data_IF_011340665348
#
_entry.id   IF_011340665348
#
_cell.length_a   1.000
_cell.length_b   1.000
_cell.length_c   1.000
_cell.angle_alpha   90.00
_cell.angle_beta   90.00
_cell.angle_gamma   90.00
#
_symmetry.space_group_name_H-M   'P 1'
#
loop_
_entity.id
_entity.type
_entity.pdbx_description
1 polymer ?
#
# COMPACT_ATOMS: atom_id res chain seq x y z
N UNK A 1 -29.55 -20.78 -55.36
CA UNK A 1 -27.91 -21.08 -54.77
C UNK A 1 -27.80 -20.26 -53.01
N UNK A 2 -27.62 -20.79 -52.49
CA UNK A 2 -27.46 -19.86 -50.73
C UNK A 2 -26.03 -19.54 -51.16
N UNK A 3 -25.42 -18.57 -50.72
CA UNK A 3 -23.85 -17.98 -50.29
C UNK A 3 -24.23 -17.60 -48.61
N UNK A 4 -24.06 -18.69 -47.38
CA UNK A 4 -23.92 -18.22 -46.30
C UNK A 4 -22.85 -17.35 -45.75
N UNK A 5 -23.01 -16.25 -45.44
CA UNK A 5 -21.76 -15.77 -44.28
C UNK A 5 -21.93 -16.30 -42.79
N UNK A 6 -20.69 -16.90 -42.75
CA UNK A 6 -20.40 -17.15 -41.47
C UNK A 6 -19.82 -15.82 -40.52
N UNK A 7 -20.21 -14.97 -39.73
CA UNK A 7 -19.48 -13.70 -39.63
C UNK A 7 -18.95 -14.50 -38.21
N UNK A 8 -17.55 -14.16 -38.04
CA UNK A 8 -16.60 -14.61 -37.78
C UNK A 8 -16.64 -13.63 -36.01
N UNK A 9 -16.40 -14.60 -34.86
CA UNK A 9 -17.21 -14.11 -33.48
C UNK A 9 -15.69 -13.31 -32.90
N UNK A 10 -15.64 -12.13 -32.22
CA UNK A 10 -14.99 -11.68 -32.09
C UNK A 10 -14.48 -11.88 -30.49
N UNK A 11 -13.89 -12.90 -30.05
CA UNK A 11 -13.66 -12.82 -28.47
C UNK A 11 -13.14 -11.99 -27.75
N UNK A 12 -13.97 -11.82 -26.86
CA UNK A 12 -13.97 -10.83 -25.84
C UNK A 12 -12.95 -10.95 -24.65
N UNK A 13 -11.56 -11.25 -24.45
CA UNK A 13 -11.12 -11.63 -23.64
C UNK A 13 -10.72 -10.47 -22.49
N UNK A 14 -11.85 -10.66 -21.21
CA UNK A 14 -11.87 -9.76 -20.43
C UNK A 14 -11.10 -10.33 -19.47
N UNK A 15 -9.56 -9.74 -18.84
CA UNK A 15 -8.45 -10.34 -18.42
C UNK A 15 -9.42 -9.15 -17.03
N UNK A 16 -9.84 -10.54 -16.11
CA UNK A 16 -10.54 -10.32 -14.58
C UNK A 16 -9.44 -9.97 -13.87
N UNK A 17 -9.03 -8.73 -13.56
CA UNK A 17 -7.99 -8.52 -12.49
C UNK A 17 -8.58 -8.45 -11.03
N UNK A 18 -8.36 -9.42 -10.64
CA UNK A 18 -8.88 -10.25 -9.14
C UNK A 18 -8.79 -8.77 -8.23
N UNK A 19 -9.54 -8.39 -7.37
CA UNK A 19 -9.11 -7.16 -6.53
C UNK A 19 -8.49 -8.65 -5.33
N UNK A 20 -7.18 -8.33 -4.94
CA UNK A 20 -6.81 -9.10 -4.10
C UNK A 20 -7.27 -8.89 -2.53
N UNK A 21 -8.11 -9.56 -1.95
CA UNK A 21 -8.71 -9.26 -0.83
C UNK A 21 -7.22 -9.41 0.77
N UNK A 22 -7.01 -7.55 0.55
CA UNK A 22 -5.33 -8.38 1.78
C UNK A 22 -6.15 -8.42 2.81
N UNK A 23 -5.41 -9.65 3.23
CA UNK A 23 -5.61 -9.76 4.71
C UNK A 23 -5.34 -9.23 5.63
N UNK A 24 -6.04 -8.19 6.11
CA UNK A 24 -6.11 -7.53 7.46
C UNK A 24 -5.46 -8.00 8.85
N UNK A 25 -5.13 -7.65 9.57
CA UNK A 25 -4.07 -8.20 11.18
C UNK A 25 -3.46 -7.44 11.93
N UNK A 26 -2.49 -7.90 12.52
CA UNK A 26 -2.04 -7.03 13.54
C UNK A 26 -0.38 -7.34 13.40
N UNK A 27 0.55 -6.13 13.28
CA UNK A 27 1.97 -6.86 13.07
C UNK A 27 2.97 -6.96 13.78
N UNK A 28 4.32 -7.43 13.77
CA UNK A 28 5.13 -7.95 14.94
C UNK A 28 5.60 -6.17 15.67
N UNK A 29 5.26 -5.12 15.35
CA UNK A 29 5.38 -4.32 15.52
C UNK A 29 3.80 -3.69 16.30
N UNK A 30 3.17 -4.17 16.54
CA UNK A 30 1.74 -4.02 17.33
C UNK A 30 0.79 -2.61 16.11
N UNK A 31 1.54 -2.69 14.82
CA UNK A 31 1.07 -1.90 14.10
C UNK A 31 -0.52 -2.58 13.08
N UNK A 32 -1.23 -1.75 12.39
CA UNK A 32 -2.49 -2.59 11.68
C UNK A 32 -1.36 -3.16 10.08
N UNK A 33 -1.67 -4.35 9.78
CA UNK A 33 -0.82 -5.53 8.82
C UNK A 33 -1.70 -5.10 7.83
N UNK A 34 -0.81 -5.00 6.51
CA UNK A 34 -1.63 -5.47 5.43
C UNK A 34 -1.00 -5.89 4.21
N UNK A 35 -1.89 -7.40 3.32
CA UNK A 35 -1.19 -7.90 2.46
C UNK A 35 -1.13 -7.00 1.34
N UNK A 36 -0.26 -7.22 0.88
CA UNK A 36 -0.16 -6.53 -0.68
C UNK A 36 1.11 -7.09 -1.53
N UNK A 37 0.11 -7.66 -2.75
CA UNK A 37 1.27 -8.29 -3.65
C UNK A 37 2.25 -9.84 -3.01
N UNK A 38 1.52 -10.25 -2.14
CA UNK A 38 2.09 -11.26 -1.21
C UNK A 38 3.24 -10.87 -0.46
N UNK A 39 3.21 -9.46 -0.08
CA UNK A 39 4.19 -8.50 1.14
C UNK A 39 3.53 -8.27 1.63
N UNK A 40 4.02 -7.97 3.19
CA UNK A 40 2.67 -6.99 3.97
C UNK A 40 3.74 -5.57 3.94
N UNK A 41 2.76 -4.74 4.44
CA UNK A 41 2.92 -3.51 4.90
C UNK A 41 2.09 -3.30 6.32
N UNK A 42 3.44 -2.87 7.40
CA UNK A 42 2.39 -2.54 8.60
C UNK A 42 2.57 -0.96 8.90
N UNK A 43 1.32 -0.51 9.34
CA UNK A 43 1.14 0.67 9.58
C UNK A 43 1.57 0.94 10.97
N UNK A 44 2.44 1.37 11.77
CA UNK A 44 2.68 1.77 13.09
C UNK A 44 2.01 3.09 13.72
N UNK A 45 1.94 3.96 13.03
CA UNK A 45 1.86 5.51 13.73
C UNK A 45 2.74 5.43 14.61
N UNK A 46 3.34 7.23 14.16
CA UNK A 46 4.08 7.89 15.47
C UNK A 46 3.26 7.82 16.73
N UNK A 47 4.40 8.13 17.77
CA UNK A 47 3.64 9.02 19.04
C UNK A 47 2.65 9.96 18.54
N UNK A 48 1.72 10.26 19.00
CA UNK A 48 0.36 11.33 18.88
C UNK A 48 -0.15 11.69 17.42
N UNK A 49 0.34 10.60 16.56
CA UNK A 49 0.66 10.69 15.41
C UNK A 49 1.31 12.26 14.55
N UNK A 50 2.40 12.53 15.01
CA UNK A 50 3.00 13.18 14.71
C UNK A 50 4.01 13.10 13.44
N UNK A 51 3.87 11.83 13.07
CA UNK A 51 4.54 11.00 12.26
C UNK A 51 4.01 9.27 12.02
N UNK A 52 4.07 9.01 10.31
CA UNK A 52 4.00 8.15 9.98
C UNK A 52 4.69 7.27 9.54
N UNK A 53 4.83 5.64 10.07
CA UNK A 53 6.03 4.71 10.06
C UNK A 53 5.76 3.30 9.38
N UNK A 54 6.01 3.46 8.14
CA UNK A 54 5.20 1.61 7.69
C UNK A 54 6.60 0.89 7.96
N UNK A 55 6.49 -0.48 8.57
CA UNK A 55 7.37 -1.16 8.11
C UNK A 55 7.01 -2.40 6.88
N UNK A 56 7.77 -2.82 5.93
CA UNK A 56 7.99 -3.63 5.43
C UNK A 56 8.68 -5.12 5.08
N UNK A 57 7.70 -6.03 5.11
CA UNK A 57 7.95 -7.27 5.00
C UNK A 57 7.67 -8.49 4.43
N UNK A 58 7.80 -9.44 3.84
CA UNK A 58 7.46 -10.81 2.93
C UNK A 58 6.50 -11.42 3.87
N UNK A 59 5.92 -12.29 3.56
CA UNK A 59 4.71 -12.84 3.49
C UNK A 59 4.72 -13.97 4.93
N UNK A 60 6.40 -13.86 5.38
CA UNK A 60 6.19 -14.75 6.41
C UNK A 60 7.08 -14.20 7.74
N UNK A 61 7.10 -12.79 7.32
CA UNK A 61 7.26 -11.44 8.34
C UNK A 61 8.71 -11.06 8.49
N UNK A 62 9.61 -11.69 7.48
CA UNK A 62 10.82 -11.27 7.78
C UNK A 62 10.82 -9.91 6.66
N UNK A 63 11.90 -8.97 7.24
CA UNK A 63 12.00 -7.59 6.66
C UNK A 63 12.75 -7.78 5.40
N UNK A 64 12.03 -6.93 4.28
CA UNK A 64 12.06 -6.14 3.24
C UNK A 64 13.00 -4.66 3.17
N UNK A 65 13.94 -4.75 2.81
CA UNK A 65 14.95 -3.69 2.77
C UNK A 65 14.16 -2.63 2.51
N UNK A 66 14.06 -1.25 3.05
CA UNK A 66 13.78 -0.06 2.64
C UNK A 66 14.53 0.86 2.06
N UNK A 67 15.92 0.83 2.03
CA UNK A 67 17.12 1.64 1.54
C UNK A 67 16.89 1.44 -0.06
N UNK A 68 16.90 2.27 -0.95
CA UNK A 68 16.38 2.24 -2.41
C UNK A 68 14.76 2.34 -3.15
N UNK A 69 14.31 1.71 -2.44
CA UNK A 69 12.45 2.74 -2.39
C UNK A 69 12.24 3.86 -2.57
N UNK A 70 11.59 4.31 -3.71
CA UNK A 70 10.37 5.46 -3.62
C UNK A 70 9.52 5.26 -3.03
N UNK A 71 8.53 5.90 -2.10
CA UNK A 71 7.36 5.52 -1.48
C UNK A 71 6.83 7.28 -1.40
N UNK A 72 5.39 7.02 -1.21
CA UNK A 72 4.65 8.39 -0.33
C UNK A 72 3.55 7.73 0.36
N UNK A 73 3.10 8.48 0.78
CA UNK A 73 1.67 8.35 1.52
C UNK A 73 0.96 9.52 1.50
N UNK A 74 -0.16 9.10 0.92
CA UNK A 74 -1.42 10.15 0.93
C UNK A 74 -2.66 9.78 1.98
N UNK A 75 -2.64 10.75 2.95
CA UNK A 75 -3.75 11.27 3.93
C UNK A 75 -4.48 11.69 3.76
N UNK A 76 -6.00 11.41 3.98
CA UNK A 76 -7.48 12.19 3.74
C UNK A 76 -7.68 12.45 5.40
N UNK A 77 -8.34 13.61 5.67
CA UNK A 77 -8.67 13.96 6.75
C UNK A 77 -9.46 15.15 6.71
N UNK A 78 -10.84 15.24 7.37
CA UNK A 78 -11.73 16.90 7.50
C UNK A 78 -11.46 17.38 5.66
N UNK A 79 -11.68 16.88 4.44
CA UNK A 79 -11.96 17.49 3.53
C UNK A 79 -10.24 17.67 3.03
N UNK A 80 -9.10 17.58 3.96
CA UNK A 80 -7.92 17.96 3.41
C UNK A 80 -7.05 16.41 2.38
N UNK A 81 -6.36 16.76 2.00
CA UNK A 81 -5.75 15.54 1.41
C UNK A 81 -4.41 16.07 1.27
N UNK A 82 -3.55 15.30 2.12
CA UNK A 82 -1.31 15.45 2.39
C UNK A 82 -1.04 14.25 1.25
N UNK A 83 0.07 14.64 0.67
CA UNK A 83 0.41 13.48 -0.28
C UNK A 83 1.98 14.02 0.33
N UNK A 84 2.72 12.95 0.90
CA UNK A 84 3.99 13.01 1.97
C UNK A 84 5.17 12.12 0.89
N UNK A 85 6.21 12.52 0.58
CA UNK A 85 7.18 11.16 0.52
C UNK A 85 7.63 10.71 1.83
N UNK A 86 7.68 9.17 1.50
CA UNK A 86 8.74 9.05 2.69
C UNK A 86 9.81 8.04 2.46
N UNK A 87 10.33 8.53 3.40
CA UNK A 87 12.40 7.72 3.23
C UNK A 87 12.61 6.54 4.21
N UNK A 88 13.39 6.12 3.70
CA UNK A 88 14.29 4.87 4.91
C UNK A 88 14.53 5.05 6.10
N UNK A 89 14.03 4.66 7.40
CA UNK A 89 14.28 5.04 8.38
C UNK A 89 14.61 3.55 9.29
N UNK A 90 15.85 3.41 8.89
CA UNK A 90 16.38 2.02 9.28
C UNK A 90 16.02 1.17 8.65
N UNK A 91 15.84 -0.83 9.01
CA UNK A 91 16.63 -1.52 7.57
C UNK A 91 15.14 -1.56 6.54
N UNK A 92 14.14 -1.87 7.25
CA UNK A 92 12.94 -2.29 6.65
C UNK A 92 11.88 -1.05 6.64
N UNK A 93 11.75 0.50 7.49
CA UNK A 93 11.01 0.83 7.71
C UNK A 93 11.07 2.25 6.44
N UNK A 94 9.75 2.72 6.55
CA UNK A 94 9.56 4.15 5.34
C UNK A 94 8.88 4.93 6.66
N UNK A 95 9.26 5.95 7.00
CA UNK A 95 8.77 7.28 7.34
C UNK A 95 8.56 8.46 6.78
N UNK A 96 7.55 9.34 7.66
CA UNK A 96 7.87 10.84 7.15
C UNK A 96 7.43 11.30 8.70
N UNK A 97 8.17 12.66 8.78
CA UNK A 97 7.25 13.30 10.14
C UNK A 97 5.99 14.10 9.36
N UNK A 98 5.34 14.50 9.82
CA UNK A 98 3.45 14.96 9.40
C UNK A 98 3.85 16.36 9.85
N UNK A 99 3.19 17.55 8.89
CA UNK A 99 3.75 19.26 9.24
C UNK A 99 2.27 19.55 10.12
N UNK A 100 1.68 18.52 10.76
CA UNK A 100 0.46 18.63 11.49
C UNK A 100 -0.04 17.27 11.99
N UNK A 101 -0.42 17.27 13.70
CA UNK A 101 -0.96 15.61 14.03
C UNK A 101 -1.32 14.97 13.08
N UNK A 102 -1.72 13.82 12.54
CA UNK A 102 -2.89 13.35 12.07
C UNK A 102 -4.25 13.01 13.24
N UNK A 103 -5.12 13.36 12.72
CA UNK A 103 -6.31 12.93 13.41
C UNK A 103 -6.84 11.38 13.66
N UNK A 104 -7.38 10.74 14.26
CA UNK A 104 -8.24 9.58 14.70
C UNK A 104 -9.43 9.45 13.63
N UNK A 105 -9.14 7.90 12.51
CA UNK A 105 -10.11 8.15 11.40
C UNK A 105 -9.76 8.88 10.03
N UNK A 106 -8.29 9.32 10.25
CA UNK A 106 -7.81 9.77 8.93
C UNK A 106 -7.59 8.30 8.18
N UNK A 107 -7.77 8.82 6.88
CA UNK A 107 -7.87 7.57 5.76
C UNK A 107 -6.08 7.80 5.19
N UNK A 108 -5.48 6.38 5.30
CA UNK A 108 -3.85 6.74 4.85
C UNK A 108 -3.38 5.78 3.77
N UNK A 109 -3.55 6.15 2.82
CA UNK A 109 -2.79 4.87 1.37
C UNK A 109 -0.70 5.07 1.07
N UNK A 110 -0.94 4.20 0.94
CA UNK A 110 0.78 4.19 0.96
C UNK A 110 0.80 3.55 -0.05
N UNK A 111 2.07 4.10 -1.11
CA UNK A 111 2.25 3.29 -2.37
C UNK A 111 4.04 3.11 -2.15
N UNK A 112 4.61 1.92 -2.55
CA UNK A 112 6.17 1.77 -2.33
C UNK A 112 5.95 0.97 -3.86
N UNK A 113 7.06 1.87 -4.39
CA UNK A 113 7.74 0.89 -5.51
C UNK A 113 9.82 0.48 -4.44
N UNK A 114 9.60 -0.90 -4.23
CA UNK A 114 10.40 -1.43 -3.76
C UNK A 114 12.10 -0.96 -4.46
N UNK A 115 13.37 -1.54 -4.47
CA UNK A 115 14.10 -1.03 -5.45
C UNK A 115 14.61 -2.50 -6.15
N UNK A 116 13.68 -3.34 -5.93
CA UNK A 116 13.42 -4.39 -7.12
C UNK A 116 12.38 -3.90 -8.24
N UNK A 117 11.97 -3.24 -7.93
CA UNK A 117 10.85 -2.38 -9.19
C UNK A 117 9.72 -2.64 -9.04
N UNK A 118 9.09 -3.98 -7.69
CA UNK A 118 7.90 -3.97 -7.77
C UNK A 118 6.74 -3.32 -6.96
N UNK A 119 5.89 -3.14 -6.92
CA UNK A 119 5.04 -2.18 -6.50
C UNK A 119 4.30 -2.84 -5.28
N UNK A 120 4.04 -1.74 -4.07
CA UNK A 120 3.01 -2.14 -3.16
C UNK A 120 2.18 -0.81 -2.75
N UNK A 121 1.02 -1.40 -2.61
CA UNK A 121 -0.30 -0.47 -2.48
C UNK A 121 -1.00 -0.99 -1.14
N UNK A 122 -1.15 0.07 -0.16
CA UNK A 122 -2.31 -0.52 0.80
C UNK A 122 -2.84 0.63 1.29
N UNK A 123 -4.41 0.42 2.17
CA UNK A 123 -4.56 1.53 2.75
C UNK A 123 -5.46 1.55 4.37
N UNK A 124 -5.12 2.21 4.87
CA UNK A 124 -5.13 2.22 6.44
C UNK A 124 -6.01 3.21 6.80
N UNK A 125 -6.34 3.44 8.40
CA UNK A 125 -7.10 4.15 9.23
C UNK A 125 -6.26 3.94 10.49
N UNK A 126 -6.01 5.88 10.55
CA UNK A 126 -5.48 6.32 12.29
C UNK A 126 -6.47 5.74 13.15
N UNK A 127 -5.88 4.40 14.15
CA UNK A 127 -6.73 4.19 15.14
C UNK A 127 -6.30 4.95 16.51
#
# INVERSE_FOLDING_TARGET
MLLTIRALGVGLCMILVSPALAHSGIGINGGQLIEAANRHIEFIGGPAYESIIFALSDARQKPIRAAGSAAYATIIQREQQLRIPLRPDGENWLSANLPAPMLLGASVSVFVELATGETLQAQFEAR
#
